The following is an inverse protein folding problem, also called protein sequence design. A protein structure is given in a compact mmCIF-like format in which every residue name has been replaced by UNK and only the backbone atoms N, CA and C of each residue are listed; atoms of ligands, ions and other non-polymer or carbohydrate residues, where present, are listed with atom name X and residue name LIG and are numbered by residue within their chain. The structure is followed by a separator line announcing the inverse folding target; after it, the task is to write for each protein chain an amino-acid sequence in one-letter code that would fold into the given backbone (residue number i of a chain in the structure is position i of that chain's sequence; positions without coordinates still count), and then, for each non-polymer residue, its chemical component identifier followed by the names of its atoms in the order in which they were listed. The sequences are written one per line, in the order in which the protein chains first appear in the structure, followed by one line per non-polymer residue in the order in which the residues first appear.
data_IF_974229811931
#
_entry.id   IF_974229811931
#
_cell.length_a   1.000
_cell.length_b   1.000
_cell.length_c   1.000
_cell.angle_alpha   90.00
_cell.angle_beta   90.00
_cell.angle_gamma   90.00
#
_symmetry.space_group_name_H-M   'P 1'
#
loop_
_entity.id
_entity.type
_entity.pdbx_description
1 polymer ?
#
# COMPACT_ATOMS: atom_id res chain seq x y z
N UNK A 1 13.45 17.68 -19.73
CA UNK A 1 12.27 18.92 -19.31
C UNK A 1 12.17 18.24 -18.27
N UNK A 2 12.65 19.01 -17.04
CA UNK A 2 12.59 18.36 -15.79
C UNK A 2 10.82 19.23 -15.23
N UNK A 3 10.00 18.91 -15.23
CA UNK A 3 9.13 19.47 -15.13
C UNK A 3 9.06 19.83 -13.22
N UNK A 4 9.38 21.06 -13.62
CA UNK A 4 8.92 21.60 -11.93
C UNK A 4 7.84 21.15 -11.18
N UNK A 5 7.69 20.53 -10.11
CA UNK A 5 6.38 20.03 -9.72
C UNK A 5 5.48 21.15 -8.28
N UNK A 6 6.48 22.12 -8.31
CA UNK A 6 5.87 23.14 -7.71
C UNK A 6 5.43 24.06 -9.00
N UNK A 7 5.76 24.02 -10.40
CA UNK A 7 4.69 24.80 -11.56
C UNK A 7 3.56 23.95 -11.53
N UNK A 8 3.87 22.83 -11.86
CA UNK A 8 2.91 21.61 -12.07
C UNK A 8 1.25 21.66 -10.44
N UNK A 9 1.94 21.94 -9.44
CA UNK A 9 1.07 22.02 -8.23
C UNK A 9 0.08 23.32 -8.78
N UNK A 10 0.99 24.60 -8.87
CA UNK A 10 0.37 25.39 -9.37
C UNK A 10 -0.47 26.03 -10.01
N UNK A 11 -0.32 25.04 -11.09
CA UNK A 11 -1.09 25.11 -11.73
C UNK A 11 -2.82 23.97 -11.80
N UNK A 12 -2.22 23.16 -10.79
CA UNK A 12 -3.24 21.99 -10.27
C UNK A 12 -4.24 22.75 -9.41
N UNK A 13 -3.75 23.85 -8.53
CA UNK A 13 -4.36 24.69 -7.30
C UNK A 13 -5.24 25.99 -8.61
N UNK A 14 -4.97 26.66 -9.39
CA UNK A 14 -5.13 27.38 -10.36
C UNK A 14 -6.73 27.09 -10.85
N UNK A 15 -6.93 25.55 -11.17
CA UNK A 15 -7.60 24.80 -12.14
C UNK A 15 -9.11 24.87 -11.38
N UNK A 16 -9.99 24.87 -12.11
CA UNK A 16 -11.48 24.95 -11.54
C UNK A 16 -12.21 23.50 -11.05
N UNK A 17 -12.66 23.79 -9.59
CA UNK A 17 -12.63 22.37 -9.32
C UNK A 17 -13.35 21.14 -9.79
N UNK A 18 -13.21 20.01 -10.12
CA UNK A 18 -13.77 19.03 -11.15
C UNK A 18 -14.87 18.75 -10.49
N UNK A 19 -16.45 19.21 -11.37
CA UNK A 19 -17.55 18.52 -10.97
C UNK A 19 -18.23 17.80 -10.14
N UNK A 20 -17.23 16.58 -10.72
CA UNK A 20 -17.45 15.04 -9.90
C UNK A 20 -17.14 15.25 -8.75
N UNK A 21 -16.00 16.14 -8.17
CA UNK A 21 -15.80 16.21 -6.86
C UNK A 21 -17.20 16.98 -5.75
N UNK A 22 -17.91 17.50 -6.28
CA UNK A 22 -18.78 18.26 -5.96
C UNK A 22 -19.84 17.37 -5.00
N UNK A 23 -20.47 17.56 -4.13
CA UNK A 23 -21.06 16.59 -2.86
C UNK A 23 -20.43 15.23 -3.20
N UNK A 24 -19.30 15.03 -3.22
CA UNK A 24 -18.34 13.88 -3.02
C UNK A 24 -18.37 13.22 -1.26
N UNK A 25 -17.95 14.55 -0.62
CA UNK A 25 -18.21 14.00 0.70
C UNK A 25 -19.91 13.77 1.41
N UNK A 26 -20.25 14.14 0.71
CA UNK A 26 -22.33 13.76 1.47
C UNK A 26 -21.60 12.60 0.82
N UNK A 27 -21.76 12.61 -0.47
CA UNK A 27 -21.39 10.64 -1.03
C UNK A 27 -20.74 9.82 -0.23
N UNK A 28 -19.68 10.16 0.41
CA UNK A 28 -18.82 9.12 0.99
C UNK A 28 -19.29 9.22 2.56
N UNK A 29 -19.80 9.92 2.95
CA UNK A 29 -20.37 10.04 4.22
C UNK A 29 -21.76 9.18 4.58
N UNK A 30 -22.58 9.09 3.07
CA UNK A 30 -23.45 8.42 2.94
C UNK A 30 -23.15 7.00 2.36
N UNK A 31 -22.23 6.94 2.03
CA UNK A 31 -21.78 5.38 1.69
C UNK A 31 -21.19 5.01 3.20
N UNK A 32 -20.45 5.46 3.70
CA UNK A 32 -19.99 5.03 5.52
C UNK A 32 -21.18 4.54 6.05
N UNK A 33 -21.85 5.72 6.32
CA UNK A 33 -23.46 5.32 6.82
C UNK A 33 -24.55 4.46 6.34
N UNK A 34 -24.12 4.22 5.02
CA UNK A 34 -25.15 2.73 4.81
C UNK A 34 -24.01 1.46 4.59
N UNK A 35 -22.99 1.59 5.05
CA UNK A 35 -21.86 0.75 5.06
C UNK A 35 -22.97 -0.08 6.03
N UNK A 36 -23.46 -1.26 5.80
CA UNK A 36 -23.58 -2.38 7.22
C UNK A 36 -22.32 -2.49 8.32
N UNK A 37 -22.06 -2.19 9.06
CA UNK A 37 -21.27 -2.25 10.13
C UNK A 37 -22.07 -4.01 9.92
N UNK A 38 -20.91 -4.90 9.69
CA UNK A 38 -21.31 -6.47 10.00
C UNK A 38 -21.70 -6.97 11.33
N UNK A 39 -23.10 -6.85 11.71
CA UNK A 39 -23.66 -6.84 13.10
C UNK A 39 -22.95 -8.99 13.13
N UNK A 40 -21.51 -8.61 13.17
CA UNK A 40 -21.34 -9.95 13.90
C UNK A 40 -21.69 -10.45 15.09
N UNK A 41 -23.04 -11.01 15.06
CA UNK A 41 -23.68 -11.27 16.54
C UNK A 41 -22.44 -12.12 17.39
N UNK A 42 -22.89 -11.83 18.97
CA UNK A 42 -21.81 -12.35 19.75
C UNK A 42 -21.35 -13.28 20.08
N UNK A 43 -21.77 -14.06 19.12
CA UNK A 43 -21.29 -15.29 18.84
C UNK A 43 -20.22 -15.64 18.77
N UNK A 44 -20.13 -15.00 16.65
CA UNK A 44 -19.28 -15.02 16.18
C UNK A 44 -17.96 -14.18 16.20
N UNK A 45 -18.26 -12.85 17.29
CA UNK A 45 -17.22 -12.32 17.42
C UNK A 45 -16.61 -12.86 18.49
N UNK A 46 -17.03 -13.77 19.66
CA UNK A 46 -15.88 -14.69 20.96
C UNK A 46 -15.22 -15.33 19.80
N UNK A 47 -15.74 -16.06 18.75
CA UNK A 47 -14.93 -17.27 17.85
C UNK A 47 -13.76 -16.52 17.69
N UNK A 48 -14.54 -15.52 16.78
CA UNK A 48 -12.74 -15.29 16.14
C UNK A 48 -12.18 -13.82 16.74
N UNK A 49 -12.46 -13.60 18.16
CA UNK A 49 -11.36 -13.02 18.92
C UNK A 49 -10.78 -14.68 19.65
N UNK A 50 -11.11 -14.98 20.00
CA UNK A 50 -11.00 -16.90 20.18
C UNK A 50 -9.74 -17.35 19.39
N UNK A 51 -9.66 -17.60 18.01
CA UNK A 51 -9.57 -17.50 16.97
C UNK A 51 -7.97 -16.50 16.99
N UNK A 52 -8.09 -15.54 16.67
CA UNK A 52 -6.89 -14.51 16.84
C UNK A 52 -5.90 -14.90 17.81
N UNK A 53 -6.55 -15.08 19.74
CA UNK A 53 -5.96 -15.68 20.45
C UNK A 53 -5.26 -16.68 20.21
N UNK A 54 -5.83 -17.82 20.14
CA UNK A 54 -4.93 -18.65 19.71
C UNK A 54 -4.02 -18.84 18.36
N UNK A 55 -4.25 -18.49 17.44
CA UNK A 55 -2.95 -18.16 16.84
C UNK A 55 -1.75 -16.69 16.90
N UNK A 56 -2.46 -16.03 17.81
CA UNK A 56 -0.67 -15.21 18.44
C UNK A 56 -0.28 -16.19 19.30
N UNK A 57 -0.83 -16.89 20.08
CA UNK A 57 -0.48 -17.48 20.88
C UNK A 57 0.68 -18.96 20.38
N UNK A 58 0.24 -19.33 19.67
CA UNK A 58 0.72 -20.76 18.63
C UNK A 58 1.95 -19.80 17.96
N UNK A 59 1.97 -18.53 17.15
CA UNK A 59 2.78 -17.79 16.63
C UNK A 59 3.98 -17.91 17.52
N UNK A 60 3.68 -16.94 18.72
CA UNK A 60 4.75 -17.38 19.45
C UNK A 60 5.59 -18.35 19.89
N UNK A 61 5.24 -19.58 20.21
CA UNK A 61 5.37 -20.70 20.46
C UNK A 61 6.20 -21.59 19.66
N UNK A 62 5.76 -21.83 18.43
CA UNK A 62 6.42 -22.48 17.16
C UNK A 62 7.53 -21.60 16.70
N UNK A 63 8.93 -21.79 16.57
CA UNK A 63 9.31 -21.13 15.94
C UNK A 63 9.21 -20.82 14.55
N UNK A 64 8.96 -19.41 14.09
CA UNK A 64 8.69 -19.37 12.28
C UNK A 64 10.08 -19.69 11.79
N UNK A 65 9.92 -21.29 11.03
CA UNK A 65 10.54 -21.79 10.13
C UNK A 65 11.72 -20.72 9.55
N UNK A 66 13.00 -20.59 9.58
CA UNK A 66 13.55 -19.23 8.58
C UNK A 66 13.17 -18.63 7.28
N UNK A 67 12.20 -17.52 8.14
CA UNK A 67 11.94 -16.83 6.43
C UNK A 67 12.94 -16.52 5.13
N UNK A 68 12.92 -17.56 4.50
CA UNK A 68 13.69 -18.01 3.15
C UNK A 68 12.90 -16.23 2.65
N UNK A 69 14.10 -15.63 2.40
CA UNK A 69 13.42 -14.64 1.81
C UNK A 69 13.17 -15.04 0.20
N UNK A 70 12.34 -14.50 -0.13
CA UNK A 70 11.82 -14.89 -1.39
C UNK A 70 13.18 -14.27 -2.52
N UNK A 71 13.49 -14.67 -3.24
CA UNK A 71 14.37 -14.76 -4.41
C UNK A 71 13.65 -13.33 -4.92
N UNK A 72 15.23 -12.10 -4.66
CA UNK A 72 14.86 -10.99 -5.08
C UNK A 72 14.32 -10.43 -6.13
N UNK A 73 12.72 -10.33 -6.10
CA UNK A 73 11.82 -9.55 -6.77
C UNK A 73 12.26 -8.52 -6.97
N UNK A 74 13.32 -7.95 -7.97
CA UNK A 74 13.53 -6.77 -8.62
C UNK A 74 12.41 -6.57 -9.66
N UNK A 75 11.72 -5.62 -8.37
CA UNK A 75 10.24 -4.94 -9.76
C UNK A 75 10.04 -4.06 -10.86
N UNK A 76 11.52 -4.21 -11.06
CA UNK A 76 11.87 -3.06 -12.33
C UNK A 76 12.89 -4.13 -13.33
N UNK A 77 12.57 -5.29 -13.69
CA UNK A 77 13.36 -6.63 -14.05
C UNK A 77 14.98 -6.73 -14.27
N UNK A 78 15.19 -7.60 -15.12
CA UNK A 78 16.69 -8.49 -14.30
C UNK A 78 17.54 -7.39 -13.74
N UNK A 79 18.49 -7.81 -12.77
CA UNK A 79 19.93 -7.14 -12.50
C UNK A 79 20.59 -7.00 -14.16
N UNK A 80 20.69 -5.55 -14.82
CA UNK A 80 21.82 -5.03 -15.43
C UNK A 80 23.16 -5.42 -14.93
N UNK A 81 23.53 -6.21 -15.77
CA UNK A 81 24.97 -6.92 -15.75
C UNK A 81 26.05 -5.57 -15.40
N UNK A 82 25.63 -4.53 -15.82
CA UNK A 82 26.36 -2.90 -15.96
C UNK A 82 26.08 -2.22 -15.21
N UNK A 83 26.80 -2.66 -13.81
CA UNK A 83 26.92 -1.65 -12.92
C UNK A 83 27.49 0.05 -13.30
N UNK A 84 27.40 1.05 -13.21
CA UNK A 84 27.77 2.36 -13.51
C UNK A 84 29.30 2.59 -13.40
N UNK A 85 30.05 1.68 -12.45
CA UNK A 85 31.49 1.71 -12.57
C UNK A 85 32.08 2.01 -14.00
N UNK A 86 31.84 0.84 -14.86
CA UNK A 86 32.13 0.39 -16.06
C UNK A 86 32.29 1.65 -16.94
N UNK A 87 31.75 2.20 -16.81
CA UNK A 87 31.39 3.44 -17.91
C UNK A 87 32.89 4.47 -17.58
N UNK A 88 33.53 4.03 -16.35
CA UNK A 88 34.72 5.35 -15.85
C UNK A 88 36.35 4.47 -16.00
N UNK A 89 35.89 3.43 -16.15
CA UNK A 89 37.38 2.34 -16.65
C UNK A 89 37.31 2.36 -18.02
N UNK A 90 36.89 2.82 -19.21
CA UNK A 90 37.18 2.55 -20.32
C UNK A 90 37.94 3.47 -20.70
N UNK A 91 39.67 3.67 -21.15
CA UNK A 91 40.72 3.86 -21.87
C UNK A 91 40.30 4.50 -23.07
N UNK A 92 40.07 5.09 -23.78
CA UNK A 92 40.06 6.11 -25.20
C UNK A 92 41.15 5.10 -26.03
#
# INVERSE_FOLDING_TARGET
MNTNIDDALARLASDAPYRGLTGLEDRVLSAIARQPAAAIGTGTALITMGLALTLGVFSNVVPAADAQAAPALSPLGAPSPLAPSSLLTEPR
#
